data_IF_774812203664
#
_entry.id   IF_774812203664
#
_cell.length_a   1.000
_cell.length_b   1.000
_cell.length_c   1.000
_cell.angle_alpha   90.00
_cell.angle_beta   90.00
_cell.angle_gamma   90.00
#
_symmetry.space_group_name_H-M   'P 1'
#
loop_
_entity.id
_entity.type
_entity.pdbx_description
1 polymer ?
#
# COMPACT_ATOMS: atom_id res chain seq x y z
N UNK A 1 21.24 -30.01 0.48
CA UNK A 1 20.75 -29.35 1.01
C UNK A 1 20.21 -28.06 0.65
N UNK A 2 20.29 -27.75 -0.41
CA UNK A 2 20.23 -26.86 -0.73
C UNK A 2 19.23 -25.84 -2.48
N UNK A 3 17.76 -26.72 -2.25
CA UNK A 3 17.19 -26.53 -3.15
C UNK A 3 15.55 -26.71 -1.94
N UNK A 4 15.47 -27.19 -1.37
CA UNK A 4 14.17 -27.35 -0.58
C UNK A 4 13.97 -26.18 0.27
N UNK A 5 15.33 -25.43 0.79
CA UNK A 5 15.21 -23.59 1.48
C UNK A 5 14.48 -22.68 0.79
N UNK A 6 14.69 -22.71 -0.51
CA UNK A 6 14.99 -21.58 -1.76
C UNK A 6 13.03 -21.71 -1.82
N UNK A 7 12.21 -22.96 -2.28
CA UNK A 7 10.71 -23.04 -2.10
C UNK A 7 9.97 -22.55 -1.39
N UNK A 8 10.50 -22.83 -0.05
CA UNK A 8 9.88 -22.24 1.40
C UNK A 8 9.77 -20.64 1.16
N UNK A 9 10.82 -20.08 1.10
CA UNK A 9 10.99 -18.77 1.19
C UNK A 9 9.89 -18.50 0.14
N UNK A 10 10.00 -18.09 -0.96
CA UNK A 10 9.60 -17.81 -2.28
C UNK A 10 8.12 -17.47 -1.98
N UNK A 11 7.44 -18.77 -1.51
CA UNK A 11 5.93 -19.43 -1.80
C UNK A 11 5.21 -19.03 -0.02
N UNK A 12 6.13 -18.37 0.97
CA UNK A 12 6.29 -17.62 2.18
C UNK A 12 5.75 -16.11 1.50
N UNK A 13 6.81 -15.44 1.09
CA UNK A 13 6.57 -13.98 0.82
C UNK A 13 5.15 -13.91 -0.47
N UNK A 14 4.68 -14.61 -1.12
CA UNK A 14 3.90 -14.78 -1.95
C UNK A 14 2.35 -13.87 -1.08
N UNK A 15 2.76 -15.12 -0.16
CA UNK A 15 1.24 -15.59 1.18
C UNK A 15 1.23 -13.73 1.89
N UNK A 16 2.72 -13.29 2.20
CA UNK A 16 2.75 -12.01 3.04
C UNK A 16 2.78 -11.03 1.64
N UNK A 17 2.87 -10.51 0.91
CA UNK A 17 2.04 -10.10 -0.47
C UNK A 17 1.28 -9.91 -0.16
N UNK A 18 0.22 -11.12 -0.68
CA UNK A 18 -1.01 -11.16 -0.65
C UNK A 18 -1.67 -10.19 0.72
N UNK A 19 -1.42 -10.91 1.91
CA UNK A 19 -1.70 -10.41 3.38
C UNK A 19 -1.76 -8.99 3.34
N UNK A 20 -0.20 -8.57 2.88
CA UNK A 20 0.19 -7.16 3.04
C UNK A 20 -1.10 -6.25 2.19
N UNK A 21 -1.14 -6.33 0.89
CA UNK A 21 -2.08 -5.72 -0.09
C UNK A 21 -3.65 -5.87 0.59
N UNK A 22 -4.16 -6.76 1.23
CA UNK A 22 -5.46 -7.10 1.96
C UNK A 22 -5.50 -5.96 2.96
N UNK A 23 -4.46 -5.71 4.32
CA UNK A 23 -3.79 -5.11 4.88
C UNK A 23 -4.11 -3.61 4.49
N UNK A 24 -3.34 -3.28 3.67
CA UNK A 24 -3.65 -1.84 2.66
C UNK A 24 -4.81 -1.47 2.21
N UNK A 25 -5.52 -2.38 1.44
CA UNK A 25 -6.85 -1.92 0.91
C UNK A 25 -7.89 -1.49 2.43
N UNK A 26 -7.53 -2.32 3.59
CA UNK A 26 -8.40 -2.34 4.75
C UNK A 26 -7.94 -0.87 5.69
N UNK A 27 -6.81 -0.64 5.98
CA UNK A 27 -6.29 0.23 5.67
C UNK A 27 -6.41 1.64 5.12
N UNK A 28 -7.06 1.89 3.76
CA UNK A 28 -7.55 2.67 3.30
C UNK A 28 -9.40 3.08 3.69
N UNK A 29 -9.69 1.81 3.59
CA UNK A 29 -11.05 2.01 4.77
C UNK A 29 -11.45 2.48 5.54
N UNK A 30 -10.40 1.98 6.65
CA UNK A 30 -10.07 2.74 8.15
C UNK A 30 -9.96 4.03 8.05
N UNK A 31 -9.05 4.62 6.65
CA UNK A 31 -8.76 6.08 6.50
C UNK A 31 -9.24 6.67 6.36
N UNK A 32 -10.49 6.49 5.08
CA UNK A 32 -11.76 7.24 4.93
C UNK A 32 -12.92 7.26 5.86
N UNK A 33 -13.00 6.16 6.56
CA UNK A 33 -14.08 6.18 7.94
C UNK A 33 -13.31 7.30 8.72
N UNK A 34 -12.40 6.94 9.26
CA UNK A 34 -11.74 7.45 10.32
C UNK A 34 -11.46 9.03 10.32
N UNK A 35 -10.38 8.92 9.36
CA UNK A 35 -10.42 10.95 8.91
C UNK A 35 -11.31 11.72 8.56
N UNK A 36 -12.26 11.19 7.76
CA UNK A 36 -13.43 11.99 6.68
C UNK A 36 -14.46 11.80 7.68
N UNK A 37 -14.84 10.37 8.02
CA UNK A 37 -16.54 10.15 8.54
C UNK A 37 -16.61 10.32 10.24
N UNK A 38 -15.70 10.26 11.04
CA UNK A 38 -14.96 10.35 12.12
C UNK A 38 -15.15 11.31 13.15
N UNK A 39 -13.62 12.34 12.85
CA UNK A 39 -12.66 13.01 13.16
C UNK A 39 -12.84 14.12 12.33
N UNK A 40 -13.01 14.47 10.70
CA UNK A 40 -13.69 15.21 9.86
C UNK A 40 -12.50 16.69 10.14
N UNK A 41 -11.53 16.66 10.77
CA UNK A 41 -10.74 17.95 10.77
C UNK A 41 -10.07 18.69 9.82
N UNK A 42 -9.94 17.97 8.66
CA UNK A 42 -9.96 18.39 7.09
C UNK A 42 -10.71 19.54 6.48
N UNK A 43 -12.29 19.53 7.44
CA UNK A 43 -13.16 20.73 7.08
C UNK A 43 -13.39 21.65 8.12
N UNK A 44 -12.28 21.72 8.84
CA UNK A 44 -12.15 22.87 9.65
C UNK A 44 -10.90 24.24 9.33
N UNK A 45 -11.32 24.88 8.17
CA UNK A 45 -10.70 25.48 7.88
C UNK A 45 -10.03 27.15 8.87
N UNK A 46 -10.15 27.26 9.82
CA UNK A 46 -9.84 27.61 10.72
C UNK A 46 -8.77 27.56 11.65
N UNK A 47 -7.72 28.06 11.16
CA UNK A 47 -6.15 27.24 11.66
C UNK A 47 -6.35 26.46 13.00
N UNK A 48 -7.07 28.19 14.24
CA UNK A 48 -6.61 27.91 15.60
C UNK A 48 -8.04 26.71 15.94
N UNK A 49 -9.36 26.47 15.23
CA UNK A 49 -9.91 25.52 15.59
C UNK A 49 -9.64 24.15 15.19
N UNK A 50 -9.04 24.65 14.00
CA UNK A 50 -8.15 22.83 13.69
C UNK A 50 -7.04 22.41 15.13
N UNK A 51 -6.49 23.06 15.16
CA UNK A 51 -5.66 22.38 16.36
C UNK A 51 -6.41 22.25 17.85
N UNK A 52 -7.52 22.95 18.13
CA UNK A 52 -8.39 22.87 18.93
C UNK A 52 -8.89 21.00 19.10
N UNK A 53 -9.68 20.94 17.31
CA UNK A 53 -10.14 19.95 17.16
C UNK A 53 -9.13 18.95 17.44
N UNK A 54 -7.86 19.36 16.74
CA UNK A 54 -6.72 18.02 17.07
C UNK A 54 -6.56 17.43 18.54
N UNK A 55 -6.31 18.40 19.23
CA UNK A 55 -5.68 18.02 20.57
C UNK A 55 -7.07 17.44 21.27
N UNK A 56 -8.54 17.49 20.86
CA UNK A 56 -9.49 16.62 21.54
C UNK A 56 -9.67 15.34 20.86
N UNK A 57 -8.83 15.29 19.24
CA UNK A 57 -8.81 13.67 18.78
C UNK A 57 -7.48 13.42 18.72
N UNK A 58 -6.65 13.61 19.91
CA UNK A 58 -5.13 13.63 19.69
C UNK A 58 -4.82 12.03 19.73
N UNK A 59 -5.36 11.46 20.42
CA UNK A 59 -5.77 9.95 20.59
C UNK A 59 -5.79 8.96 19.68
N UNK A 60 -6.80 9.38 19.10
CA UNK A 60 -7.66 8.64 18.15
C UNK A 60 -6.65 8.94 16.32
N UNK A 61 -6.33 10.27 16.15
CA UNK A 61 -5.62 10.68 15.30
C UNK A 61 -3.93 9.92 15.41
N UNK A 62 -3.55 10.02 16.03
CA UNK A 62 -2.61 9.15 16.48
C UNK A 62 -2.41 7.70 16.36
N UNK A 63 -3.62 6.89 16.47
CA UNK A 63 -3.85 5.37 16.44
C UNK A 63 -3.97 5.40 14.55
N UNK A 64 -4.46 6.48 14.51
CA UNK A 64 -5.22 6.29 12.80
C UNK A 64 -4.01 6.85 11.83
N UNK A 65 -3.25 7.81 12.15
CA UNK A 65 -1.96 7.86 11.70
C UNK A 65 -0.99 6.70 11.83
N UNK A 66 -0.38 5.99 12.79
CA UNK A 66 0.11 5.10 12.89
C UNK A 66 -0.48 3.67 11.88
N UNK A 67 -1.87 3.45 12.17
CA UNK A 67 -2.31 2.34 10.88
C UNK A 67 -2.30 3.06 10.14
N UNK A 68 -2.77 4.38 9.27
CA UNK A 68 -2.98 4.15 7.72
C UNK A 68 -1.41 4.68 7.05
N UNK A 69 -0.59 5.27 7.71
CA UNK A 69 0.73 5.91 7.49
C UNK A 69 1.66 4.81 7.31
N UNK A 70 1.89 4.61 9.12
CA UNK A 70 3.59 4.22 9.62
C UNK A 70 3.57 2.43 8.89
N UNK A 71 2.41 1.78 9.73
CA UNK A 71 1.47 -0.17 9.58
C UNK A 71 1.71 -0.15 8.08
N UNK A 72 0.89 0.73 7.47
CA UNK A 72 1.17 0.85 5.83
C UNK A 72 1.97 1.23 5.10
N UNK A 73 3.00 1.98 5.11
CA UNK A 73 3.72 1.81 4.38
C UNK A 73 4.97 0.78 4.62
N UNK A 74 5.10 -0.10 5.87
CA UNK A 74 6.06 -0.84 6.25
C UNK A 74 5.89 -2.00 5.51
N UNK A 75 3.74 -2.30 5.14
CA UNK A 75 3.10 -3.31 4.81
C UNK A 75 3.67 -3.58 3.25
N UNK A 76 3.61 -2.13 2.36
CA UNK A 76 3.79 -1.55 0.88
C UNK A 76 5.19 -2.25 0.73
N UNK A 77 6.41 -2.08 1.44
CA UNK A 77 7.44 -3.20 1.49
C UNK A 77 7.43 -3.91 1.53
N UNK A 78 6.50 -4.89 2.15
CA UNK A 78 6.67 -6.20 1.76
C UNK A 78 5.67 -6.48 0.38
N UNK A 79 4.96 -5.57 0.26
CA UNK A 79 4.10 -6.16 -0.93
C UNK A 79 5.00 -5.96 -2.17
N UNK A 80 6.13 -4.58 -2.34
CA UNK A 80 6.52 -4.17 -3.00
C UNK A 80 7.44 -5.45 -3.58
N UNK A 81 7.96 -6.20 -2.26
CA UNK A 81 8.94 -7.26 -2.43
C UNK A 81 8.93 -8.16 -2.96
N UNK A 82 7.59 -8.67 -2.67
CA UNK A 82 6.71 -9.84 -3.01
C UNK A 82 6.47 -9.30 -5.14
N UNK A 83 5.87 -8.56 -5.04
CA UNK A 83 5.42 -7.81 -6.88
C UNK A 83 7.07 -8.15 -7.74
N UNK A 84 7.98 -7.94 -6.97
CA UNK A 84 9.44 -7.78 -7.30
C UNK A 84 9.48 -9.11 -7.74
N UNK A 85 9.38 -10.08 -6.74
CA UNK A 85 9.97 -11.81 -7.27
C UNK A 85 8.77 -12.23 -7.87
N UNK A 86 7.45 -11.79 -8.24
CA UNK A 86 6.68 -12.32 -8.76
C UNK A 86 6.65 -11.63 -10.14
N UNK A 87 7.13 -10.34 -10.47
CA UNK A 87 7.07 -9.91 -12.11
C UNK A 87 8.35 -10.32 -12.70
N UNK A 88 9.70 -10.86 -11.82
CA UNK A 88 11.05 -11.26 -12.33
C UNK A 88 11.79 -9.97 -12.35
N UNK A 89 12.13 -9.63 -11.28
CA UNK A 89 12.16 -8.12 -11.13
C UNK A 89 14.37 -7.92 -11.05
N UNK A 90 14.81 -9.40 -10.79
CA UNK A 90 16.12 -9.73 -11.23
C UNK A 90 16.40 -9.47 -12.77
N UNK A 91 15.47 -9.44 -14.03
CA UNK A 91 15.66 -9.50 -15.46
C UNK A 91 14.55 -8.49 -15.93
N UNK A 92 13.78 -8.26 -15.25
CA UNK A 92 13.15 -7.62 -15.88
C UNK A 92 13.66 -5.72 -14.94
N UNK A 93 13.93 -4.68 -15.97
CA UNK A 93 14.27 -3.47 -15.56
C UNK A 93 12.98 -2.60 -15.27
N UNK A 94 11.83 -2.68 -16.03
CA UNK A 94 10.63 -2.26 -15.33
C UNK A 94 10.52 -2.72 -14.00
N UNK A 95 10.26 -3.73 -13.83
CA UNK A 95 9.66 -4.82 -12.41
C UNK A 95 10.42 -3.67 -11.47
N UNK A 96 11.92 -3.39 -11.46
CA UNK A 96 12.88 -3.46 -11.19
C UNK A 96 12.72 -1.73 -10.38
N UNK A 97 12.33 -1.04 -11.49
CA UNK A 97 12.08 0.50 -11.01
C UNK A 97 10.70 0.66 -11.09
N UNK A 98 9.73 -0.29 -11.04
CA UNK A 98 8.90 -0.12 -9.54
C UNK A 98 9.03 -0.87 -8.39
N UNK A 99 9.75 -1.84 -8.02
CA UNK A 99 10.63 -1.83 -6.94
C UNK A 99 10.98 -0.40 -6.29
N UNK A 100 12.04 0.07 -7.17
CA UNK A 100 12.43 1.61 -6.10
C UNK A 100 11.65 2.38 -5.88
N UNK A 101 10.28 2.70 -7.27
CA UNK A 101 9.30 3.86 -6.67
C UNK A 101 8.28 2.92 -5.46
N UNK A 102 8.10 2.09 -5.23
CA UNK A 102 7.28 1.19 -4.39
C UNK A 102 7.90 1.37 -2.95
N UNK A 103 9.24 0.68 -2.97
CA UNK A 103 10.17 1.69 -1.75
C UNK A 103 10.25 2.63 -0.90
N UNK A 104 10.26 3.41 -2.73
CA UNK A 104 10.56 5.10 -2.12
C UNK A 104 9.22 5.97 -1.75
N UNK A 105 8.02 5.39 -2.18
CA UNK A 105 6.71 5.79 -1.73
C UNK A 105 6.48 5.24 -0.24
N UNK A 106 6.81 3.95 -0.13
CA UNK A 106 6.50 3.25 1.83
C UNK A 106 7.32 4.12 2.35
N UNK A 107 8.55 4.91 2.42
CA UNK A 107 9.14 5.77 3.07
C UNK A 107 8.55 6.85 3.18
N UNK A 108 8.26 7.37 1.48
CA UNK A 108 7.44 8.78 1.96
C UNK A 108 6.25 8.60 2.79
N UNK A 109 5.25 7.43 3.09
CA UNK A 109 4.02 7.71 3.53
C UNK A 109 4.55 7.54 5.07
N UNK A 110 5.88 6.09 5.30
CA UNK A 110 6.08 6.62 6.79
C UNK A 110 6.33 7.56 7.39
N UNK A 111 7.39 8.71 7.00
CA UNK A 111 7.75 9.63 7.30
C UNK A 111 6.51 10.45 7.24
N UNK A 112 5.27 10.58 6.37
CA UNK A 112 4.39 11.64 6.49
C UNK A 112 3.90 11.38 7.90
N UNK A 113 3.16 9.94 7.89
CA UNK A 113 2.82 9.32 9.17
C UNK A 113 3.47 10.13 10.76
N UNK A 114 4.98 9.97 10.64
CA UNK A 114 5.83 10.29 11.48
C UNK A 114 6.21 11.98 11.89
N UNK A 115 5.81 12.17 10.85
CA UNK A 115 5.65 13.63 11.13
C UNK A 115 4.46 14.57 11.94
N UNK A 116 3.67 13.84 11.26
CA UNK A 116 1.78 14.18 11.93
C UNK A 116 2.11 14.04 13.09
N UNK A 117 2.63 12.48 13.54
CA UNK A 117 2.55 11.67 15.00
C UNK A 117 3.22 12.75 15.77
N UNK A 118 4.58 12.96 15.68
CA UNK A 118 5.43 14.24 16.18
C UNK A 118 4.72 15.31 16.57
N UNK A 119 4.80 15.57 14.80
CA UNK A 119 4.61 17.13 14.94
C UNK A 119 3.17 17.78 15.70
N UNK A 120 2.32 16.56 15.65
CA UNK A 120 0.79 16.95 16.47
C UNK A 120 0.87 17.23 17.79
N UNK A 121 1.76 16.14 18.42
CA UNK A 121 2.38 16.09 19.49
C UNK A 121 2.29 17.89 20.14
N UNK A 122 3.54 18.45 19.22
CA UNK A 122 4.54 19.27 19.57
C UNK A 122 3.04 20.43 19.05
N UNK A 123 2.34 20.61 18.40
CA UNK A 123 1.18 21.78 18.22
C UNK A 123 0.21 21.43 18.99
N UNK A 124 0.02 20.80 19.87
CA UNK A 124 -1.09 20.22 21.47
C UNK A 124 0.06 20.69 22.95
N UNK A 125 0.80 20.81 22.14
CA UNK A 125 1.80 21.09 23.52
C UNK A 125 1.72 22.76 23.26
N UNK A 126 2.07 23.30 22.23
CA UNK A 126 1.95 24.83 22.27
C UNK A 126 1.02 25.20 22.29
N UNK A 127 0.20 25.03 21.87
CA UNK A 127 -1.41 25.45 21.90
C UNK A 127 -2.14 26.07 23.52
N UNK A 128 -1.06 25.04 24.37
CA UNK A 128 -1.27 25.35 25.90
C UNK A 128 -1.01 27.33 26.30
N UNK A 129 0.13 27.06 25.65
CA UNK A 129 0.65 28.34 25.97
C UNK A 129 0.81 29.35 24.85
N UNK A 130 0.73 29.33 24.14
CA UNK A 130 0.88 30.10 22.50
C UNK A 130 0.11 29.46 21.49
N UNK A 131 -1.12 29.43 21.43
CA UNK A 131 -2.22 29.51 20.19
C UNK A 131 -1.80 30.17 19.26
N UNK A 132 -1.63 30.86 18.67
CA UNK A 132 -1.38 31.57 17.26
C UNK A 132 -0.14 31.38 16.86
N UNK A 133 1.51 30.84 17.79
CA UNK A 133 2.36 30.27 17.01
C UNK A 133 2.06 28.71 17.01
N UNK A 134 0.97 27.69 18.13
CA UNK A 134 0.82 26.52 17.45
C UNK A 134 0.24 26.56 16.03
N UNK A 135 -1.30 27.70 15.78
CA UNK A 135 -1.49 27.27 14.28
C UNK A 135 -0.61 27.87 13.57
N UNK A 136 0.78 28.35 13.49
CA UNK A 136 1.45 28.46 12.24
C UNK A 136 2.40 27.83 12.34
N UNK A 137 2.80 26.72 12.97
CA UNK A 137 3.77 25.83 12.91
C UNK A 137 2.82 24.39 12.76
N UNK A 138 1.66 24.40 12.81
CA UNK A 138 0.16 23.64 12.55
C UNK A 138 0.18 23.94 11.14
N UNK A 139 0.27 24.85 10.03
CA UNK A 139 1.00 25.19 8.61
C UNK A 139 1.86 24.69 7.91
N UNK A 140 2.57 24.91 9.11
CA UNK A 140 4.17 24.28 8.36
C UNK A 140 4.79 22.92 7.86
N UNK A 141 4.12 22.38 9.15
CA UNK A 141 3.63 20.67 9.96
C UNK A 141 2.74 19.95 8.51
N UNK A 142 1.39 20.47 7.99
CA UNK A 142 0.72 20.18 7.67
C UNK A 142 1.09 20.63 6.03
N UNK A 143 2.08 21.58 5.41
CA UNK A 143 2.76 21.39 3.97
C UNK A 143 3.36 20.62 3.90
N UNK A 144 4.28 20.07 4.78
CA UNK A 144 5.38 19.23 4.72
C UNK A 144 4.89 17.74 4.53
N UNK A 145 3.96 17.72 5.43
CA UNK A 145 2.99 16.24 5.37
C UNK A 145 2.04 15.76 3.99
N UNK A 146 1.56 17.08 3.50
CA UNK A 146 0.85 17.05 2.12
C UNK A 146 1.67 16.50 1.16
N UNK A 147 2.91 17.62 1.29
CA UNK A 147 4.24 17.47 0.11
C UNK A 147 4.45 15.80 0.17
N UNK A 148 4.76 15.33 1.03
CA UNK A 148 5.34 13.99 1.23
C UNK A 148 4.56 12.96 0.49
N UNK A 149 3.48 12.48 0.89
CA UNK A 149 2.41 11.61 0.66
C UNK A 149 1.01 11.77 1.54
N UNK A 150 0.95 13.26 2.14
CA UNK A 150 -0.73 13.23 2.62
C UNK A 150 -1.23 13.83 1.95
N UNK A 151 -0.97 14.28 0.83
CA UNK A 151 -2.44 15.08 0.39
C UNK A 151 -1.95 14.52 -1.54
N UNK A 152 -1.08 13.90 -1.99
CA UNK A 152 -0.57 13.63 -3.15
C UNK A 152 -0.57 12.21 -3.46
N UNK A 153 -0.91 11.48 -4.69
CA UNK A 153 -0.42 10.34 -4.95
C UNK A 153 0.42 9.73 -6.21
N UNK A 154 1.34 10.48 -6.63
CA UNK A 154 1.95 10.57 -7.66
C UNK A 154 3.34 9.60 -7.68
N UNK A 155 3.81 8.89 -6.92
CA UNK A 155 4.33 8.65 -6.36
C UNK A 155 4.20 6.43 -6.53
N UNK A 156 2.89 6.46 -5.85
CA UNK A 156 1.82 5.34 -5.72
C UNK A 156 1.60 5.51 -7.33
N UNK A 157 1.10 6.41 -8.20
CA UNK A 157 0.58 6.16 -9.58
C UNK A 157 1.78 5.73 -10.15
N UNK A 158 2.85 6.39 -10.11
CA UNK A 158 4.11 5.28 -11.17
C UNK A 158 4.26 4.09 -10.88
N UNK A 159 4.07 4.02 -9.61
CA UNK A 159 4.34 2.54 -8.73
C UNK A 159 3.23 1.41 -9.65
N UNK A 160 1.97 1.95 -9.33
CA UNK A 160 1.23 0.94 -9.94
C UNK A 160 0.92 0.81 -11.62
N UNK A 161 1.53 2.48 -12.03
CA UNK A 161 1.55 2.08 -13.76
C UNK A 161 3.15 1.15 -14.14
N UNK A 162 3.79 1.12 -13.71
CA UNK A 162 5.27 0.04 -14.17
C UNK A 162 4.75 -1.18 -13.68
N UNK A 163 4.24 -1.31 -12.57
CA UNK A 163 3.69 -2.89 -12.47
C UNK A 163 2.56 -3.11 -13.20
N UNK A 164 1.55 -2.19 -13.66
CA UNK A 164 1.01 -2.61 -14.72
C UNK A 164 1.57 -3.11 -16.15
N UNK A 165 2.20 -2.28 -16.01
CA UNK A 165 3.01 -2.18 -17.58
C UNK A 165 4.05 -3.99 -17.68
N UNK A 166 4.32 -3.49 -16.32
CA UNK A 166 5.63 -5.45 -15.76
C UNK A 166 4.83 -6.41 -16.20
N UNK A 167 3.20 -6.29 -15.54
CA UNK A 167 2.55 -7.55 -15.91
C UNK A 167 2.06 -7.79 -16.74
N UNK A 168 1.51 -6.64 -17.46
CA UNK A 168 1.23 -6.99 -19.06
C UNK A 168 2.37 -7.77 -19.97
N UNK A 169 3.77 -7.59 -19.90
CA UNK A 169 4.53 -7.94 -20.63
C UNK A 169 5.44 -9.07 -19.92
N UNK A 170 5.61 -9.36 -19.12
CA UNK A 170 5.72 -10.39 -18.29
C UNK A 170 5.07 -11.73 -17.34
N UNK A 171 3.91 -11.43 -17.73
CA UNK A 171 2.80 -12.17 -16.79
C UNK A 171 2.60 -11.84 -15.76
N UNK A 172 2.32 -13.11 -14.93
CA UNK A 172 2.47 -12.71 -13.77
C UNK A 172 1.13 -12.21 -12.47
N UNK A 173 0.23 -11.40 -13.48
CA UNK A 173 -0.78 -10.79 -12.86
C UNK A 173 -1.59 -11.09 -13.79
N UNK A 174 -3.02 -11.05 -13.41
CA UNK A 174 -4.22 -10.88 -13.99
C UNK A 174 -4.58 -9.60 -15.59
N UNK A 175 -4.53 -10.06 -16.64
CA UNK A 175 -4.77 -8.88 -17.45
C UNK A 175 -5.71 -8.05 -17.04
N UNK A 176 -6.85 -7.89 -16.84
CA UNK A 176 -7.78 -7.30 -16.44
C UNK A 176 -7.44 -6.42 -14.94
N UNK A 177 -6.44 -6.95 -14.25
CA UNK A 177 -6.09 -6.31 -12.67
C UNK A 177 -4.93 -5.27 -13.66
N UNK A 178 -3.76 -5.51 -14.27
CA UNK A 178 -3.41 -4.53 -15.07
C UNK A 178 -3.87 -3.45 -15.77
N UNK A 179 -5.18 -3.84 -16.34
CA UNK A 179 -5.70 -2.30 -17.02
C UNK A 179 -6.73 -1.65 -15.71
N UNK A 180 -7.31 -2.35 -14.50
CA UNK A 180 -7.17 -1.27 -13.65
C UNK A 180 -6.44 -0.76 -13.28
N UNK A 181 -5.03 -1.43 -13.01
CA UNK A 181 -3.50 -0.45 -12.69
C UNK A 181 -3.84 0.41 -13.20
N UNK A 182 -3.86 0.73 -14.69
CA UNK A 182 -3.34 1.86 -15.36
C UNK A 182 -4.24 2.96 -15.19
N UNK A 183 -6.07 2.50 -14.97
CA UNK A 183 -7.05 3.51 -14.18
C UNK A 183 -6.48 4.14 -12.96
N UNK A 184 -6.07 3.24 -11.98
CA UNK A 184 -5.47 3.91 -10.49
C UNK A 184 -4.21 4.46 -11.25
N UNK A 185 -3.61 4.16 -11.64
CA UNK A 185 -1.93 4.58 -11.42
C UNK A 185 -1.93 6.06 -12.29
N UNK A 186 -2.96 6.84 -13.62
CA UNK A 186 -2.99 7.96 -14.32
C UNK A 186 -3.69 8.47 -13.12
N UNK A 187 -4.75 8.22 -12.44
CA UNK A 187 -5.54 9.09 -11.15
C UNK A 187 -4.37 9.73 -10.15
N UNK A 188 -3.38 8.48 -9.71
CA UNK A 188 -2.10 8.95 -8.62
C UNK A 188 -1.50 10.00 -9.65
N UNK A 189 -1.02 10.03 -10.96
CA UNK A 189 -0.52 10.51 -11.64
C UNK A 189 -0.90 12.31 -11.36
N UNK A 190 -2.28 12.21 -11.80
CA UNK A 190 -3.03 13.39 -12.04
C UNK A 190 -3.20 14.37 -10.59
N UNK A 191 -2.99 13.71 -9.53
CA UNK A 191 -3.14 14.53 -8.70
C UNK A 191 -2.06 15.61 -8.19
N UNK A 192 -0.98 15.66 -9.04
CA UNK A 192 0.07 17.15 -9.17
C UNK A 192 0.02 17.70 -10.06
N UNK A 193 -1.42 18.16 -10.51
CA UNK A 193 -1.96 19.08 -11.08
C UNK A 193 -3.18 19.77 -10.20
N UNK A 194 -2.77 20.82 -9.69
CA UNK A 194 -4.07 21.59 -8.83
C UNK A 194 -5.44 21.31 -9.09
N UNK A 195 -5.66 21.55 -10.71
CA UNK A 195 -7.33 21.28 -10.89
C UNK A 195 -7.57 19.82 -11.19
N UNK A 196 -6.95 19.02 -10.64
CA UNK A 196 -7.42 17.32 -11.14
C UNK A 196 -7.16 17.15 -9.27
N UNK A 197 -6.34 17.59 -8.66
CA UNK A 197 -6.04 16.92 -7.21
C UNK A 197 -6.95 15.97 -6.11
N UNK A 198 -7.81 16.50 -5.80
CA UNK A 198 -9.14 16.32 -5.48
C UNK A 198 -9.68 15.17 -6.27
N UNK A 199 -10.52 15.19 -7.17
CA UNK A 199 -10.56 14.23 -7.99
C UNK A 199 -9.82 13.36 -8.39
N UNK A 200 -8.44 13.22 -8.60
CA UNK A 200 -7.51 12.53 -8.82
C UNK A 200 -7.26 11.65 -8.03
N UNK A 201 -7.31 12.40 -6.24
CA UNK A 201 -7.24 11.42 -5.02
C UNK A 201 -8.30 10.54 -4.42
N UNK A 202 -9.41 11.52 -4.55
CA UNK A 202 -10.27 10.46 -4.54
C UNK A 202 -10.92 9.07 -5.36
N UNK A 203 -10.05 9.75 -6.45
CA UNK A 203 -10.20 8.39 -7.67
C UNK A 203 -9.34 7.61 -7.60
N UNK A 204 -8.06 7.67 -6.73
CA UNK A 204 -7.09 6.77 -6.94
C UNK A 204 -7.40 6.37 -5.39
N UNK A 205 -7.90 6.51 -4.28
CA UNK A 205 -8.09 5.99 -3.68
C UNK A 205 -9.25 4.88 -3.14
N UNK A 206 -10.62 5.55 -4.35
CA UNK A 206 -11.22 3.97 -3.93
C UNK A 206 -10.72 3.06 -5.31
N UNK A 207 -10.35 3.12 -6.47
CA UNK A 207 -9.90 2.41 -7.70
C UNK A 207 -8.76 1.13 -6.48
N UNK A 208 -7.96 2.01 -6.19
CA UNK A 208 -6.91 1.62 -5.17
C UNK A 208 -7.03 0.07 -4.05
N UNK A 209 -7.99 0.97 -3.15
CA UNK A 209 -8.78 -0.55 -2.46
C UNK A 209 -9.17 -1.59 -3.54
N UNK A 210 -10.06 -1.34 -4.51
CA UNK A 210 -10.49 -3.12 -5.34
C UNK A 210 -9.21 -2.96 -5.98
N UNK A 211 -8.27 -2.07 -6.70
CA UNK A 211 -7.37 -2.83 -6.67
C UNK A 211 -6.29 -3.76 -6.01
N UNK A 212 -5.97 -3.35 -4.98
CA UNK A 212 -5.51 -3.97 -3.50
C UNK A 212 -6.40 -5.28 -3.26
N UNK A 213 -7.24 -5.33 -2.78
CA UNK A 213 -8.23 -6.42 -2.78
C UNK A 213 -7.98 -7.62 -3.90
N UNK A 214 -8.37 -7.00 -5.13
CA UNK A 214 -7.68 -7.76 -6.22
C UNK A 214 -6.54 -8.62 -6.36
N UNK A 215 -5.37 -7.75 -5.98
CA UNK A 215 -4.09 -8.18 -5.66
C UNK A 215 -3.73 -8.68 -4.97
N UNK A 216 -4.25 -8.88 -4.06
CA UNK A 216 -4.08 -9.16 -2.74
C UNK A 216 -4.92 -10.61 -2.77
N UNK A 217 -6.18 -11.38 -3.66
CA UNK A 217 -6.78 -12.44 -3.62
C UNK A 217 -5.75 -12.62 -4.97
N UNK A 218 -5.66 -12.30 -5.61
CA UNK A 218 -4.91 -12.93 -7.12
C UNK A 218 -3.30 -13.36 -6.27
N UNK A 219 -2.42 -12.96 -5.92
CA UNK A 219 -1.37 -13.29 -4.50
C UNK A 219 -1.75 -15.03 -4.12
N UNK A 220 -2.30 -14.68 -3.62
CA UNK A 220 -2.76 -15.76 -2.30
C UNK A 220 -3.89 -16.90 -3.14
N UNK A 221 -4.19 -16.63 -4.51
CA UNK A 221 -4.50 -18.18 -4.65
C UNK A 221 -3.38 -19.13 -5.81
N UNK A 222 -3.33 -20.19 -5.48
CA UNK A 222 -2.08 -21.42 -6.03
C UNK A 222 -2.57 -21.57 -7.38
N UNK A 223 -1.15 -21.51 -8.25
CA UNK A 223 -1.33 -21.81 -9.45
C UNK A 223 -2.23 -22.85 -9.72
N UNK A 224 -3.44 -23.09 -10.46
CA UNK A 224 -4.23 -24.61 -10.92
C UNK A 224 -3.73 -26.02 -11.18
N UNK A 225 -2.26 -25.38 -11.69
CA UNK A 225 -1.01 -26.68 -12.04
C UNK A 225 -0.46 -27.56 -11.45
N UNK A 226 -0.76 -27.50 -10.32
CA UNK A 226 0.50 -28.20 -9.69
C UNK A 226 -0.48 -29.55 -8.34
N UNK A 227 -2.03 -29.66 -8.77
CA UNK A 227 -2.82 -30.68 -8.05
C UNK A 227 -3.18 -31.51 -8.91
N UNK A 228 -2.14 -32.09 -9.95
CA UNK A 228 -2.55 -33.03 -11.24
C UNK A 228 -1.02 -34.23 -11.23
N UNK A 229 0.00 -33.90 -10.24
CA UNK A 229 1.26 -35.03 -10.59
C UNK A 229 1.57 -35.87 -8.94
N UNK A 230 0.48 -35.90 -8.14
CA UNK A 230 0.58 -36.98 -6.96
C UNK A 230 -0.15 -38.10 -7.22
N UNK A 231 0.44 -38.73 -8.36
CA UNK A 231 0.15 -40.52 -8.27
C UNK A 231 0.67 -41.04 -9.39
N UNK A 232 1.60 -41.46 -8.94
CA UNK A 232 2.27 -42.80 -9.83
C UNK A 232 1.70 -44.14 -8.99
N UNK A 233 0.48 -45.17 -9.91
CA UNK A 233 -0.24 -46.16 -9.00
C UNK A 233 0.98 -47.28 -8.31
N UNK A 234 0.27 -47.67 -7.32
CA UNK A 234 1.11 -49.15 -7.13
C UNK A 234 0.60 -50.13 -7.71
N UNK A 235 2.08 -50.36 -8.24
CA UNK A 235 2.18 -52.17 -9.41
C UNK A 235 1.80 -53.15 -8.60
N UNK A 236 1.01 -53.82 -7.92
CA UNK A 236 0.92 -54.85 -7.47
C UNK A 236 1.50 -55.67 -8.19
N UNK A 237 2.25 -56.51 -7.91
CA UNK A 237 3.58 -57.43 -8.39
C UNK A 237 3.01 -59.06 -7.75
N UNK A 238 1.81 -59.58 -9.00
CA UNK A 238 1.87 -60.80 -8.97
C UNK A 238 2.52 -61.75 -9.08
N UNK A 239 3.49 -62.62 -7.83
CA UNK A 239 3.92 -64.14 -8.68
C UNK A 239 3.00 -64.81 -9.35
N UNK A 240 3.70 -65.54 -10.45
CA UNK A 240 3.18 -66.48 -11.33
C UNK A 240 3.22 -67.73 -10.52
N UNK A 241 2.51 -69.11 -10.61
CA UNK A 241 2.48 -69.94 -9.81
C UNK A 241 3.83 -71.04 -10.65
N UNK A 242 4.84 -71.79 -10.02
CA UNK A 242 5.23 -72.86 -10.88
C UNK A 242 4.77 -74.21 -11.07
N UNK A 243 4.84 -74.19 -12.10
CA UNK A 243 5.23 -75.41 -13.22
C UNK A 243 6.33 -75.58 -14.19
#
# INVERSE_FOLDING_TARGET
>A
MSFEAKTNGAGSLQKWGGAAALYEALAYIIGIVGFIAVVNISEVADPLQKVTAMAANQGLLTLLYLLVYVIWGASLVVLTLALHERLQGDVSALARTATAFGIIWSVLVIASGMIYNVGMGTVVELSAHNPEQAATVWLAIESVFNGLGGGVEVVGGIWVLLLSVAGLRNGGLPRLLNYLGFVVGAAGVATVVPALGETGAMTFGLTQIVWFVWLGIAMLRRPAGLALHSAPGEVAVHPAPAR
#
